data_IF_218958571711
#
_entry.id   IF_218958571711
#
_cell.length_a   1.000
_cell.length_b   1.000
_cell.length_c   1.000
_cell.angle_alpha   90.00
_cell.angle_beta   90.00
_cell.angle_gamma   90.00
#
_symmetry.space_group_name_H-M   'P 1'
#
loop_
_entity.id
_entity.type
_entity.pdbx_description
1 polymer ?
#
# COMPACT_ATOMS: atom_id res chain seq x y z
N UNK A 1 -4.71 54.40 -53.03
CA UNK A 1 -4.59 55.86 -53.26
C UNK A 1 -4.46 55.76 -51.76
N UNK A 2 -3.75 56.67 -51.45
CA UNK A 2 -1.83 56.51 -50.68
C UNK A 2 -2.06 57.08 -49.51
N UNK A 3 -1.50 56.62 -48.12
CA UNK A 3 -0.45 57.56 -48.24
C UNK A 3 1.03 56.36 -46.95
N UNK A 4 1.99 56.47 -47.38
CA UNK A 4 3.05 56.37 -46.64
C UNK A 4 3.08 57.42 -45.49
N UNK A 5 3.53 57.07 -44.50
CA UNK A 5 4.89 57.55 -43.65
C UNK A 5 6.00 56.95 -43.49
N UNK A 6 6.97 56.77 -43.36
CA UNK A 6 8.61 55.76 -42.96
C UNK A 6 9.22 57.52 -42.10
N UNK A 7 9.53 57.42 -40.92
CA UNK A 7 10.95 57.55 -40.56
C UNK A 7 11.69 56.88 -39.23
N UNK A 8 12.95 57.00 -39.61
CA UNK A 8 13.86 56.56 -39.15
C UNK A 8 14.72 57.30 -37.92
N UNK A 9 15.63 57.09 -37.49
CA UNK A 9 17.09 57.64 -36.77
C UNK A 9 16.93 57.21 -35.72
N UNK A 10 17.90 56.30 -35.22
CA UNK A 10 19.33 56.44 -35.30
C UNK A 10 19.92 56.50 -33.23
N UNK A 11 20.65 55.35 -33.03
CA UNK A 11 21.97 55.12 -32.44
C UNK A 11 22.11 55.88 -31.35
N UNK A 12 22.55 56.25 -29.84
CA UNK A 12 23.60 55.94 -29.74
C UNK A 12 24.31 55.48 -28.78
N UNK A 13 25.17 54.92 -28.84
CA UNK A 13 26.14 54.14 -27.86
C UNK A 13 26.80 54.72 -26.92
N UNK A 14 27.13 54.13 -25.56
CA UNK A 14 28.00 54.73 -24.24
C UNK A 14 28.80 53.40 -23.81
N UNK A 15 29.85 53.52 -24.01
CA UNK A 15 30.64 52.28 -23.61
C UNK A 15 30.85 53.02 -21.73
N UNK A 16 31.54 52.19 -20.75
CA UNK A 16 32.26 51.66 -20.31
C UNK A 16 31.61 52.34 -18.65
N UNK A 17 32.29 51.92 -17.67
CA UNK A 17 33.79 50.83 -17.41
C UNK A 17 33.50 50.38 -16.21
N UNK A 18 34.10 49.03 -15.94
CA UNK A 18 34.35 47.97 -15.22
C UNK A 18 34.79 48.51 -13.81
N UNK A 19 34.17 48.04 -12.77
CA UNK A 19 34.75 47.92 -11.39
C UNK A 19 34.46 46.58 -10.52
N UNK A 20 35.70 45.75 -10.81
CA UNK A 20 35.81 44.32 -10.00
C UNK A 20 35.43 44.97 -8.70
N UNK A 21 35.10 44.19 -7.80
CA UNK A 21 35.26 44.18 -6.54
C UNK A 21 34.94 42.84 -5.68
N UNK A 22 36.02 42.53 -5.66
CA UNK A 22 35.92 40.95 -4.76
C UNK A 22 35.59 40.99 -3.49
N UNK A 23 34.53 40.08 -3.60
CA UNK A 23 33.92 40.02 -1.93
C UNK A 23 34.11 38.40 -1.87
N UNK A 24 35.15 37.86 -1.04
CA UNK A 24 35.24 36.39 -0.54
C UNK A 24 33.85 36.17 0.44
N UNK A 25 32.78 35.61 -0.27
CA UNK A 25 31.55 35.16 0.98
C UNK A 25 32.02 33.22 1.67
N UNK A 26 32.30 33.15 2.27
CA UNK A 26 31.98 31.57 3.12
C UNK A 26 31.17 31.17 2.73
N UNK A 27 31.61 29.72 1.78
CA UNK A 27 30.42 28.67 1.66
C UNK A 27 29.69 28.56 3.07
N UNK A 28 28.78 28.62 3.38
CA UNK A 28 28.19 28.06 4.48
C UNK A 28 26.82 27.14 3.25
N UNK A 29 27.49 25.72 3.32
CA UNK A 29 26.92 24.32 2.57
C UNK A 29 25.18 24.52 3.10
N UNK A 30 24.03 25.22 2.47
CA UNK A 30 23.11 25.55 3.32
C UNK A 30 22.22 24.56 1.78
N UNK A 31 22.15 22.76 2.04
CA UNK A 31 21.71 22.18 0.96
C UNK A 31 20.22 22.31 1.17
N UNK A 32 19.95 22.90 -0.23
CA UNK A 32 18.68 22.72 0.00
C UNK A 32 17.39 21.65 -1.01
N UNK A 33 16.92 21.16 0.15
CA UNK A 33 15.97 20.18 -0.41
C UNK A 33 15.05 20.60 -1.22
N UNK A 34 15.05 20.26 -2.61
CA UNK A 34 14.61 20.38 -3.56
C UNK A 34 12.90 19.21 -2.91
N UNK A 35 12.10 19.95 -2.79
CA UNK A 35 10.56 19.61 -2.10
C UNK A 35 9.81 18.94 -3.86
N UNK A 36 10.21 17.81 -4.42
CA UNK A 36 9.50 17.24 -5.05
C UNK A 36 7.89 17.52 -5.09
N UNK A 37 7.34 18.19 -5.69
CA UNK A 37 6.11 18.61 -6.29
C UNK A 37 4.75 17.32 -6.14
N UNK A 38 5.60 16.01 -6.09
CA UNK A 38 4.59 14.86 -6.05
C UNK A 38 4.52 14.34 -5.23
N UNK A 39 5.24 14.38 -4.03
CA UNK A 39 5.33 14.10 -2.43
C UNK A 39 5.41 12.83 -2.73
N UNK A 40 6.55 12.18 -3.09
CA UNK A 40 6.97 10.70 -3.15
C UNK A 40 7.55 10.37 -2.21
N UNK A 41 7.52 9.23 -1.58
CA UNK A 41 7.87 8.38 -0.35
C UNK A 41 9.09 8.21 -0.53
N UNK A 42 10.29 8.12 0.38
CA UNK A 42 11.27 7.49 0.00
C UNK A 42 10.97 5.80 0.43
N UNK A 43 11.11 4.94 0.20
CA UNK A 43 10.53 3.68 0.58
C UNK A 43 11.48 3.27 1.34
N UNK A 44 11.06 3.15 2.83
CA UNK A 44 11.40 2.40 3.77
C UNK A 44 11.28 0.67 3.55
N UNK A 45 12.35 0.21 2.75
CA UNK A 45 12.57 -1.00 2.33
C UNK A 45 12.97 -1.48 3.29
N UNK A 46 13.31 -1.22 4.46
CA UNK A 46 14.14 -1.75 5.62
C UNK A 46 13.82 -2.75 6.73
N UNK A 47 12.30 -2.57 6.87
CA UNK A 47 11.67 -3.43 7.84
C UNK A 47 10.33 -4.43 7.38
N UNK A 48 10.21 -4.49 6.14
CA UNK A 48 9.51 -5.51 5.93
C UNK A 48 10.04 -7.13 6.47
N UNK A 49 9.39 -7.58 7.65
CA UNK A 49 9.27 -8.85 8.39
C UNK A 49 9.70 -9.98 6.77
N UNK A 50 10.49 -9.86 6.33
CA UNK A 50 9.71 -10.80 4.91
C UNK A 50 10.31 -11.84 5.91
N UNK A 51 9.41 -12.55 5.85
CA UNK A 51 10.10 -14.18 6.66
C UNK A 51 10.41 -14.63 5.41
N UNK A 52 11.51 -15.51 4.79
CA UNK A 52 12.46 -15.39 3.85
C UNK A 52 11.26 -16.76 3.32
N UNK A 53 10.66 -17.01 2.47
CA UNK A 53 10.06 -18.30 2.25
C UNK A 53 11.62 -19.13 1.75
N UNK A 54 12.62 -18.97 1.39
CA UNK A 54 13.17 -20.31 0.96
C UNK A 54 14.47 -20.11 1.85
N UNK A 55 14.16 -19.93 3.41
CA UNK A 55 15.33 -20.56 4.34
C UNK A 55 14.95 -21.85 4.30
N UNK A 56 16.09 -22.60 4.79
CA UNK A 56 15.70 -23.65 5.19
C UNK A 56 15.28 -23.93 6.41
N UNK A 57 14.41 -25.44 6.92
CA UNK A 57 14.50 -25.31 7.93
C UNK A 57 15.30 -26.23 9.09
N UNK A 58 15.76 -24.88 10.14
CA UNK A 58 16.79 -24.64 11.26
C UNK A 58 15.91 -25.98 12.38
N UNK A 59 16.53 -27.03 12.30
CA UNK A 59 16.42 -27.78 13.24
C UNK A 59 15.81 -27.06 14.94
N UNK A 60 14.89 -28.32 15.47
CA UNK A 60 14.82 -28.41 16.63
C UNK A 60 15.04 -27.29 18.01
N UNK A 61 14.08 -26.29 18.12
CA UNK A 61 12.99 -26.05 19.23
C UNK A 61 12.13 -26.36 19.44
N UNK A 62 11.89 -27.11 20.54
CA UNK A 62 11.02 -27.60 21.25
C UNK A 62 10.62 -26.73 22.37
N UNK A 63 9.43 -25.40 21.88
CA UNK A 63 9.18 -24.89 23.19
C UNK A 63 7.80 -25.61 23.73
N UNK A 64 7.92 -26.35 24.76
CA UNK A 64 6.79 -26.29 25.25
C UNK A 64 5.90 -25.46 25.44
N UNK A 65 4.19 -26.41 25.34
CA UNK A 65 2.97 -25.45 24.70
C UNK A 65 2.91 -24.80 26.44
N UNK A 66 3.38 -23.42 26.41
CA UNK A 66 2.32 -22.60 27.87
C UNK A 66 0.85 -22.48 27.28
N UNK A 67 0.15 -23.12 28.10
CA UNK A 67 -1.48 -23.03 27.99
C UNK A 67 -1.75 -21.31 28.28
N UNK A 68 -2.15 -20.63 26.81
CA UNK A 68 -3.18 -19.53 26.87
C UNK A 68 -4.46 -19.13 28.05
N UNK A 69 -4.68 -18.24 28.42
CA UNK A 69 -5.74 -18.85 28.97
C UNK A 69 -7.27 -18.36 27.38
N UNK A 70 -8.21 -19.55 27.47
CA UNK A 70 -9.32 -19.04 26.59
C UNK A 70 -9.75 -17.70 26.20
N UNK A 71 -9.64 -16.98 25.51
CA UNK A 71 -10.47 -16.00 25.13
C UNK A 71 -11.34 -16.64 24.53
N UNK A 72 -12.69 -16.22 24.64
CA UNK A 72 -13.98 -16.52 23.88
C UNK A 72 -13.50 -16.18 22.19
N UNK A 73 -13.88 -17.00 21.66
CA UNK A 73 -13.39 -16.10 20.40
C UNK A 73 -14.66 -15.30 19.71
N UNK A 74 -14.97 -13.91 19.98
CA UNK A 74 -16.01 -13.29 19.48
C UNK A 74 -15.70 -13.29 18.32
N UNK A 75 -16.56 -14.18 17.49
CA UNK A 75 -16.65 -14.48 16.01
C UNK A 75 -16.86 -13.38 15.13
N UNK A 76 -15.98 -12.56 14.33
CA UNK A 76 -16.41 -11.56 13.52
C UNK A 76 -17.44 -11.76 12.60
N UNK A 77 -18.94 -11.36 13.66
CA UNK A 77 -19.84 -11.71 12.97
C UNK A 77 -20.54 -10.54 11.82
N UNK A 78 -19.58 -9.80 11.08
CA UNK A 78 -20.00 -8.83 9.82
C UNK A 78 -19.04 -7.86 9.33
N UNK A 79 -19.36 -6.93 8.86
CA UNK A 79 -18.44 -5.75 8.59
C UNK A 79 -16.78 -5.97 6.71
N UNK A 80 -16.36 -5.38 7.25
CA UNK A 80 -15.03 -5.27 6.13
C UNK A 80 -13.80 -5.67 6.97
N UNK A 81 -13.13 -6.81 6.61
CA UNK A 81 -11.99 -6.90 7.14
C UNK A 81 -10.74 -5.62 7.59
N UNK A 82 -10.68 -6.12 8.73
CA UNK A 82 -10.00 -5.01 9.90
C UNK A 82 -8.51 -5.65 10.20
N UNK A 83 -7.72 -4.65 9.83
CA UNK A 83 -6.26 -5.20 10.10
C UNK A 83 -5.02 -4.83 9.84
N UNK A 84 -3.97 -5.14 9.92
CA UNK A 84 -2.62 -4.77 9.77
C UNK A 84 -1.61 -5.59 8.75
N UNK A 85 -0.62 -5.26 7.76
CA UNK A 85 0.20 -5.92 6.63
C UNK A 85 1.37 -6.60 7.70
N UNK A 86 1.47 -7.93 7.27
CA UNK A 86 2.73 -8.73 7.67
C UNK A 86 2.30 -8.84 9.17
N UNK A 87 0.76 -9.13 9.68
CA UNK A 87 0.47 -9.68 11.12
C UNK A 87 0.74 -11.16 11.05
N UNK A 88 0.80 -11.75 12.36
CA UNK A 88 1.23 -13.26 12.46
C UNK A 88 -0.48 -13.74 12.83
N UNK A 89 -0.48 -14.98 12.09
CA UNK A 89 -1.66 -15.80 12.08
C UNK A 89 -2.67 -15.67 13.35
N UNK A 90 -1.85 -15.95 13.84
CA UNK A 90 -2.44 -15.95 15.62
C UNK A 90 -3.12 -14.38 15.94
N UNK A 91 -3.09 -13.58 15.58
CA UNK A 91 -3.89 -12.15 15.47
C UNK A 91 -4.92 -11.93 15.10
N UNK A 92 -5.20 -13.06 14.12
CA UNK A 92 -6.89 -13.34 13.77
C UNK A 92 -7.78 -14.17 14.96
N UNK A 93 -8.15 -13.05 15.75
CA UNK A 93 -8.33 -13.80 17.35
C UNK A 93 -9.94 -13.04 17.28
N UNK A 94 -9.98 -12.56 16.58
CA UNK A 94 -11.23 -11.27 16.84
C UNK A 94 -11.05 -10.04 16.89
N UNK A 95 -10.03 -9.18 17.21
CA UNK A 95 -9.51 -7.71 17.17
C UNK A 95 -9.35 -7.72 15.57
N UNK A 96 -8.83 -8.43 14.84
CA UNK A 96 -8.02 -8.59 13.61
C UNK A 96 -8.86 -9.37 12.97
N UNK A 97 -9.39 -9.49 11.55
CA UNK A 97 -10.07 -10.96 11.07
C UNK A 97 -9.44 -9.71 9.04
N UNK A 98 -9.06 -9.13 9.37
CA UNK A 98 -8.07 -8.68 7.96
C UNK A 98 -6.62 -8.50 8.00
N UNK A 99 -5.44 -9.03 6.91
CA UNK A 99 -4.56 -8.48 6.93
C UNK A 99 -3.83 -8.85 4.96
N UNK A 100 -3.10 -8.44 4.58
CA UNK A 100 -2.12 -8.61 3.46
C UNK A 100 -0.79 -9.57 4.15
N UNK A 101 -0.94 -10.78 3.73
CA UNK A 101 0.48 -11.87 3.86
C UNK A 101 1.15 -12.14 2.29
N UNK A 102 2.56 -12.06 2.89
CA UNK A 102 3.29 -12.43 1.74
C UNK A 102 3.14 -14.15 1.86
N UNK A 103 2.94 -15.13 1.22
CA UNK A 103 3.17 -16.57 1.49
C UNK A 103 3.86 -17.24 -0.08
N UNK A 104 4.91 -18.28 0.61
CA UNK A 104 5.23 -19.10 -0.35
C UNK A 104 4.60 -20.53 -0.67
N UNK A 105 4.72 -20.99 -2.02
CA UNK A 105 3.96 -22.26 -2.69
C UNK A 105 3.90 -23.57 -1.52
N UNK A 106 5.01 -23.29 -0.24
CA UNK A 106 5.05 -24.74 0.10
C UNK A 106 4.06 -24.57 1.21
N UNK A 107 4.11 -23.34 1.85
CA UNK A 107 3.21 -23.09 3.00
C UNK A 107 1.57 -22.17 2.51
N UNK A 108 1.04 -21.70 1.49
CA UNK A 108 -0.16 -21.29 1.18
C UNK A 108 -1.09 -21.67 1.88
N UNK A 109 -1.15 -23.24 1.29
CA UNK A 109 -2.56 -24.09 1.82
C UNK A 109 -2.90 -23.84 3.69
N UNK A 110 -1.67 -24.19 4.17
CA UNK A 110 -1.80 -24.37 5.72
C UNK A 110 -2.54 -22.85 6.18
N UNK A 111 -1.41 -22.03 5.73
CA UNK A 111 -1.86 -20.75 6.02
C UNK A 111 -2.85 -20.19 5.91
N UNK A 112 -3.35 -20.57 4.98
CA UNK A 112 -5.19 -20.10 4.70
C UNK A 112 -5.90 -20.70 4.98
N UNK A 113 -5.72 -21.89 5.19
CA UNK A 113 -6.15 -22.98 6.55
C UNK A 113 -6.67 -22.30 7.78
N UNK A 114 -5.25 -22.05 8.34
CA UNK A 114 -5.16 -21.59 10.07
C UNK A 114 -5.67 -20.06 9.81
N UNK A 115 -5.76 -18.91 8.64
CA UNK A 115 -6.45 -18.18 8.53
C UNK A 115 -7.59 -18.02 8.52
N UNK A 116 -7.98 -19.14 7.60
CA UNK A 116 -9.48 -19.51 7.37
C UNK A 116 -10.53 -20.28 8.99
N UNK A 117 -9.52 -20.65 9.59
CA UNK A 117 -10.54 -21.22 10.87
C UNK A 117 -10.47 -20.29 12.23
N UNK A 118 -9.80 -18.96 11.58
CA UNK A 118 -9.70 -17.81 12.74
C UNK A 118 -10.68 -17.15 12.08
N UNK A 119 -11.26 -17.06 10.99
CA UNK A 119 -12.70 -16.14 10.55
C UNK A 119 -11.70 -15.20 9.98
N UNK A 120 -10.56 -15.34 9.47
CA UNK A 120 -9.50 -14.32 8.71
C UNK A 120 -9.88 -14.02 7.58
N UNK A 121 -9.32 -12.89 6.26
CA UNK A 121 -9.78 -12.77 5.26
C UNK A 121 -8.53 -11.82 4.78
N UNK A 122 -8.02 -12.25 3.80
CA UNK A 122 -6.16 -11.60 3.40
C UNK A 122 -6.44 -11.77 2.17
N UNK A 123 -5.40 -10.08 1.56
CA UNK A 123 -4.84 -10.35 0.37
C UNK A 123 -3.41 -10.97 0.42
N UNK A 124 -3.72 -11.83 -0.66
CA UNK A 124 -2.29 -12.66 -0.55
C UNK A 124 -0.98 -12.07 -1.78
N UNK A 125 0.08 -11.92 -1.42
CA UNK A 125 1.15 -11.53 -2.01
C UNK A 125 2.30 -12.65 -2.36
N UNK A 126 1.75 -13.27 -3.91
CA UNK A 126 2.45 -14.34 -4.53
C UNK A 126 3.68 -14.14 -5.14
N UNK A 127 4.00 -13.34 -5.44
CA UNK A 127 5.60 -12.78 -6.46
C UNK A 127 6.47 -12.77 -5.42
N UNK A 128 6.03 -12.32 -3.78
CA UNK A 128 7.33 -11.93 -2.98
C UNK A 128 7.91 -11.02 -2.96
N UNK A 129 9.13 -10.99 -2.48
CA UNK A 129 10.19 -9.62 -2.12
C UNK A 129 10.26 -9.18 -3.44
N UNK A 130 10.64 -7.72 -3.66
CA UNK A 130 10.64 -7.04 -5.34
C UNK A 130 12.16 -7.74 -5.67
N UNK A 131 12.92 -7.87 -4.93
CA UNK A 131 14.43 -8.18 -5.09
C UNK A 131 14.31 -9.48 -6.37
N UNK A 132 13.03 -10.25 -6.13
CA UNK A 132 13.28 -11.37 -6.90
C UNK A 132 12.44 -11.12 -8.52
N UNK A 133 12.09 -9.95 -8.77
CA UNK A 133 11.94 -9.30 -10.44
C UNK A 133 11.30 -8.20 -10.18
N UNK A 134 12.98 -7.55 -9.97
CA UNK A 134 13.56 -6.31 -10.71
C UNK A 134 14.72 -7.04 -11.82
N UNK A 135 15.13 -6.22 -12.31
CA UNK A 135 16.54 -6.89 -13.21
C UNK A 135 17.78 -5.90 -12.51
N UNK A 136 18.70 -6.16 -13.12
CA UNK A 136 19.94 -6.02 -12.68
C UNK A 136 20.24 -4.20 -12.44
N UNK A 137 19.43 -3.00 -12.90
CA UNK A 137 19.43 -1.93 -12.92
C UNK A 137 17.98 -1.34 -11.59
N UNK A 138 17.75 -2.52 -11.34
CA UNK A 138 16.17 -2.48 -10.22
C UNK A 138 14.79 -1.97 -10.80
N UNK A 139 14.71 -2.07 -12.57
CA UNK A 139 13.42 -1.95 -13.29
C UNK A 139 12.65 -3.48 -12.33
N UNK A 140 11.33 -3.11 -12.98
CA UNK A 140 10.29 -4.33 -12.20
C UNK A 140 10.39 -4.33 -13.76
N UNK A 141 10.65 -6.22 -13.61
CA UNK A 141 10.30 -7.08 -14.76
C UNK A 141 9.31 -7.91 -14.71
N UNK A 142 8.09 -7.73 -15.16
CA UNK A 142 7.00 -8.71 -15.82
C UNK A 142 7.12 -9.84 -15.84
N UNK A 143 7.94 -10.42 -16.60
CA UNK A 143 8.37 -11.71 -16.99
C UNK A 143 8.73 -12.53 -15.73
N UNK A 144 10.05 -11.75 -14.91
CA UNK A 144 10.14 -12.34 -13.54
C UNK A 144 9.09 -12.23 -12.62
N UNK A 145 8.22 -11.40 -12.31
CA UNK A 145 7.25 -11.43 -11.75
C UNK A 145 6.08 -12.57 -12.19
N UNK A 146 6.02 -12.74 -13.62
CA UNK A 146 5.24 -13.98 -13.93
C UNK A 146 5.58 -14.99 -13.47
N UNK A 147 7.28 -15.26 -13.35
CA UNK A 147 8.02 -16.12 -13.05
C UNK A 147 7.59 -17.06 -11.80
N UNK A 148 7.69 -15.80 -10.85
CA UNK A 148 7.15 -15.77 -9.50
C UNK A 148 6.03 -16.43 -9.10
N UNK A 149 4.63 -15.71 -9.80
CA UNK A 149 3.57 -16.21 -9.84
C UNK A 149 3.13 -17.62 -9.86
N UNK A 150 3.71 -18.36 -11.16
CA UNK A 150 3.93 -19.22 -11.51
C UNK A 150 3.88 -20.21 -10.50
N UNK A 151 5.01 -20.43 -9.65
CA UNK A 151 5.28 -21.32 -8.31
C UNK A 151 3.78 -21.65 -8.20
N UNK A 152 2.89 -20.73 -8.07
CA UNK A 152 1.58 -21.43 -7.61
C UNK A 152 0.06 -21.61 -8.02
N UNK A 153 0.57 -21.79 -9.67
CA UNK A 153 -0.07 -22.12 -10.60
C UNK A 153 -1.15 -23.75 -10.71
N UNK A 154 -0.02 -24.59 -9.74
CA UNK A 154 -0.87 -26.17 -9.51
C UNK A 154 -1.32 -26.00 -8.53
N UNK A 155 -1.47 -25.12 -7.49
CA UNK A 155 -2.00 -25.13 -6.38
C UNK A 155 -3.27 -24.88 -6.50
N UNK A 156 -4.54 -25.43 -5.88
CA UNK A 156 -5.68 -25.10 -5.77
C UNK A 156 -6.37 -24.13 -4.83
N UNK A 157 -6.23 -22.87 -5.14
CA UNK A 157 -6.88 -21.92 -4.41
C UNK A 157 -8.57 -21.88 -4.41
N UNK A 158 -9.05 -22.30 -5.47
CA UNK A 158 -10.43 -21.89 -5.73
C UNK A 158 -11.33 -21.61 -3.96
N UNK A 159 -11.30 -23.06 -3.21
CA UNK A 159 -12.12 -23.17 -2.54
C UNK A 159 -11.93 -21.59 -1.34
N UNK A 160 -10.93 -21.33 -1.35
CA UNK A 160 -10.16 -19.81 -0.33
C UNK A 160 -10.59 -18.49 -0.98
N UNK A 161 -10.97 -18.61 -2.43
CA UNK A 161 -11.09 -17.46 -3.11
C UNK A 161 -12.27 -17.46 -3.32
N UNK A 162 -13.70 -18.79 -3.46
CA UNK A 162 -14.33 -18.73 -3.27
C UNK A 162 -15.24 -18.56 -1.76
N UNK A 163 -14.97 -18.39 -1.00
CA UNK A 163 -15.61 -18.08 0.20
C UNK A 163 -14.86 -17.01 0.97
N UNK A 164 -13.75 -16.38 0.08
CA UNK A 164 -13.38 -15.10 0.30
C UNK A 164 -12.76 -15.10 1.70
N UNK A 165 -12.04 -16.04 1.97
CA UNK A 165 -10.88 -16.49 2.58
C UNK A 165 -9.44 -15.25 2.28
N UNK A 166 -9.22 -15.62 1.10
CA UNK A 166 -8.45 -14.85 -0.26
C UNK A 166 -9.32 -13.60 -0.56
N UNK A 167 -9.17 -12.25 -0.20
CA UNK A 167 -10.11 -11.07 -0.62
C UNK A 167 -9.83 -10.64 -2.22
N UNK A 168 -8.39 -10.77 -2.44
CA UNK A 168 -7.21 -10.23 -3.78
C UNK A 168 -5.90 -10.63 -3.91
N UNK A 169 -5.65 -10.89 -4.91
CA UNK A 169 -4.22 -11.29 -5.05
C UNK A 169 -3.50 -9.58 -4.91
N UNK A 170 -2.75 -9.70 -4.04
CA UNK A 170 -1.85 -8.19 -4.17
C UNK A 170 -0.51 -8.26 -4.93
N UNK A 171 -0.67 -7.84 -5.70
CA UNK A 171 0.05 -7.84 -7.12
C UNK A 171 1.30 -7.48 -6.99
N UNK A 172 1.22 -5.92 -6.18
CA UNK A 172 2.57 -4.77 -6.58
C UNK A 172 2.14 -3.91 -5.21
N UNK A 173 3.21 -3.18 -4.96
CA UNK A 173 3.43 -2.54 -4.02
C UNK A 173 4.07 -1.16 -4.62
N UNK A 174 3.57 0.56 -4.32
CA UNK A 174 3.70 1.60 -4.59
C UNK A 174 4.33 1.75 -6.22
N UNK A 175 3.75 0.78 -7.22
CA UNK A 175 3.92 1.26 -8.54
C UNK A 175 4.35 2.38 -9.23
N UNK A 176 4.28 3.28 -8.50
CA UNK A 176 4.09 4.97 -9.06
C UNK A 176 5.22 6.25 -7.97
N UNK A 177 5.67 4.65 -6.85
CA UNK A 177 7.28 4.90 -6.40
C UNK A 177 8.62 4.79 -7.10
N UNK A 178 8.80 5.64 -8.21
CA UNK A 178 9.92 5.43 -8.82
C UNK A 178 11.44 4.89 -8.18
N UNK A 179 11.48 5.36 -6.67
CA UNK A 179 12.72 4.66 -5.85
C UNK A 179 12.62 3.28 -5.57
N UNK A 180 11.57 2.34 -6.03
CA UNK A 180 11.36 1.50 -5.80
C UNK A 180 11.61 0.58 -7.09
N UNK A 181 11.26 1.08 -8.51
CA UNK A 181 12.07 0.51 -9.61
C UNK A 181 12.81 1.31 -10.17
N UNK A 182 13.98 1.24 -9.63
CA UNK A 182 15.38 1.69 -10.52
C UNK A 182 15.36 3.22 -11.20
N UNK A 183 14.25 4.07 -10.44
CA UNK A 183 14.31 5.35 -11.28
C UNK A 183 13.31 5.31 -12.18
N UNK A 184 12.39 4.68 -12.23
CA UNK A 184 10.92 4.30 -13.40
C UNK A 184 9.43 3.61 -12.36
N UNK A 185 8.45 4.21 -13.16
CA UNK A 185 7.56 3.55 -12.28
C UNK A 185 7.02 3.09 -13.41
N UNK A 186 6.30 2.06 -12.38
CA UNK A 186 4.91 0.73 -13.03
C UNK A 186 4.00 0.91 -13.90
N UNK A 187 3.81 0.93 -15.10
CA UNK A 187 2.58 1.77 -15.60
C UNK A 187 1.70 0.96 -15.75
N UNK A 188 0.59 1.85 -15.51
CA UNK A 188 -0.76 1.20 -15.19
C UNK A 188 -0.69 -0.14 -16.22
N UNK A 189 -0.41 -0.04 -17.57
CA UNK A 189 -0.84 -0.71 -18.34
C UNK A 189 -0.59 -2.18 -18.11
N UNK A 190 1.23 -1.72 -17.11
CA UNK A 190 1.98 -2.82 -17.04
C UNK A 190 0.78 -3.49 -15.65
N UNK A 191 -0.01 -2.72 -15.09
CA UNK A 191 -0.82 -3.49 -13.94
C UNK A 191 -1.78 -3.86 -14.41
N UNK A 192 -2.43 -3.44 -15.19
CA UNK A 192 -3.70 -4.25 -16.16
C UNK A 192 -3.04 -5.88 -16.77
N UNK A 193 -1.95 -6.13 -17.43
CA UNK A 193 -1.52 -7.05 -18.06
C UNK A 193 -1.24 -7.47 -16.54
N UNK A 194 -0.52 -7.35 -15.40
CA UNK A 194 -0.53 -8.16 -14.48
C UNK A 194 -1.83 -8.67 -14.12
N UNK A 195 -3.14 -7.87 -14.05
CA UNK A 195 -3.92 -8.42 -13.27
C UNK A 195 -4.69 -9.31 -14.85
N UNK A 196 -4.58 -9.29 -15.58
CA UNK A 196 -4.64 -10.11 -16.71
C UNK A 196 -4.25 -11.43 -16.31
N UNK A 197 -2.90 -11.17 -16.10
CA UNK A 197 -1.95 -12.76 -15.97
C UNK A 197 -2.68 -13.34 -14.55
N UNK A 198 -2.65 -12.49 -13.42
CA UNK A 198 -3.53 -13.73 -12.50
C UNK A 198 -4.98 -13.62 -12.85
N UNK A 199 -5.26 -13.40 -13.36
CA UNK A 199 -7.38 -13.66 -13.93
C UNK A 199 -7.17 -14.53 -14.62
N UNK A 200 -5.73 -15.25 -15.65
CA UNK A 200 -5.80 -16.19 -16.13
C UNK A 200 -5.70 -17.58 -15.89
N UNK A 201 -4.94 -17.26 -14.58
CA UNK A 201 -4.50 -18.61 -13.71
C UNK A 201 -5.58 -18.69 -12.33
N UNK A 202 -6.07 -17.71 -12.16
CA UNK A 202 -7.65 -17.51 -11.20
C UNK A 202 -8.71 -16.87 -11.68
N UNK A 203 -10.05 -16.94 -12.28
CA UNK A 203 -10.68 -16.21 -13.09
C UNK A 203 -11.38 -15.45 -12.10
N UNK A 204 -11.63 -16.35 -10.51
CA UNK A 204 -12.51 -15.28 -9.67
C UNK A 204 -11.48 -15.06 -8.37
N UNK A 205 -10.24 -14.76 -8.98
CA UNK A 205 -9.39 -14.21 -7.90
C UNK A 205 -9.62 -12.42 -8.07
N UNK A 206 -9.62 -11.63 -7.00
CA UNK A 206 -9.81 -10.26 -7.24
C UNK A 206 -8.50 -10.09 -7.37
N UNK A 207 -7.94 -8.35 -8.13
CA UNK A 207 -6.72 -8.13 -8.13
C UNK A 207 -6.49 -6.97 -7.61
N UNK A 208 -5.28 -6.65 -6.86
CA UNK A 208 -5.46 -5.47 -5.79
C UNK A 208 -3.93 -5.13 -6.36
N UNK A 209 -3.77 -3.61 -6.38
CA UNK A 209 -2.29 -2.61 -6.23
C UNK A 209 -2.35 -1.70 -5.24
N UNK A 210 -1.24 -1.85 -4.37
CA UNK A 210 -1.51 -0.23 -3.65
C UNK A 210 -0.82 0.66 -4.12
N UNK A 211 -1.58 1.52 -4.46
CA UNK A 211 -1.64 2.83 -5.14
C UNK A 211 -3.15 3.78 -5.24
N UNK A 212 -2.79 5.01 -5.02
CA UNK A 212 -4.00 6.01 -4.85
C UNK A 212 -4.96 5.42 -6.52
N UNK A 213 -6.11 5.37 -6.12
CA UNK A 213 -6.74 5.34 -7.75
C UNK A 213 -6.38 6.58 -8.97
N UNK A 214 -5.97 7.22 -8.42
CA UNK A 214 -5.84 8.63 -9.26
C UNK A 214 -4.33 8.61 -10.49
N UNK A 215 -3.38 7.41 -9.74
CA UNK A 215 -2.60 7.39 -10.63
C UNK A 215 -2.80 6.33 -11.87
N UNK A 216 -3.91 5.66 -11.54
CA UNK A 216 -5.20 4.30 -12.34
C UNK A 216 -5.26 5.34 -13.49
N UNK A 217 -4.81 5.07 -15.03
CA UNK A 217 -5.53 6.22 -15.98
C UNK A 217 -6.28 4.59 -16.98
N UNK A 218 -7.59 5.56 -17.35
CA UNK A 218 -8.48 4.80 -18.02
C UNK A 218 -8.99 3.61 -17.29
N UNK A 219 -10.05 2.44 -18.34
CA UNK A 219 -10.79 1.84 -17.91
C UNK A 219 -9.81 0.80 -17.42
N UNK A 220 -10.45 0.00 -16.04
CA UNK A 220 -9.95 -1.81 -16.43
C UNK A 220 -10.81 -2.61 -16.00
N UNK A 221 -9.74 -3.36 -16.79
CA UNK A 221 -10.94 -4.72 -17.60
C UNK A 221 -10.51 -6.40 -16.44
N UNK A 222 -9.47 -5.57 -15.68
CA UNK A 222 -8.92 -6.86 -15.57
C UNK A 222 -8.47 -6.56 -13.53
N UNK A 223 -8.06 -5.05 -13.74
CA UNK A 223 -7.85 -4.52 -12.41
C UNK A 223 -8.93 -4.55 -11.42
N UNK A 224 -9.40 -5.49 -10.25
CA UNK A 224 -10.37 -4.65 -9.26
C UNK A 224 -10.20 -3.80 -8.19
N UNK A 225 -8.88 -3.81 -7.61
CA UNK A 225 -8.99 -3.40 -6.40
C UNK A 225 -7.72 -1.76 -6.59
N UNK A 226 -7.62 -0.93 -5.93
CA UNK A 226 -6.56 0.14 -5.54
C UNK A 226 -6.85 -0.11 -4.05
N UNK A 227 -5.77 0.25 -3.77
CA UNK A 227 -5.05 0.21 -2.32
C UNK A 227 -5.09 1.84 -2.04
N UNK A 228 -5.49 2.42 -1.36
CA UNK A 228 -5.31 3.90 -1.19
C UNK A 228 -4.76 3.99 0.55
N UNK A 229 -3.48 4.58 1.02
CA UNK A 229 -2.72 4.57 2.15
C UNK A 229 -2.79 5.63 2.79
N UNK A 230 -2.84 5.91 3.85
CA UNK A 230 -3.47 7.35 4.59
C UNK A 230 -1.75 7.64 5.38
N UNK A 231 -1.45 8.82 5.20
CA UNK A 231 -0.25 9.36 6.57
C UNK A 231 -0.57 10.74 6.29
N UNK A 232 -0.63 11.43 7.61
CA UNK A 232 -0.55 12.70 8.14
C UNK A 232 -0.51 13.39 6.77
N UNK A 233 0.87 13.60 6.14
CA UNK A 233 1.33 14.31 5.19
C UNK A 233 0.23 14.85 4.07
N UNK A 234 -0.52 13.62 3.52
CA UNK A 234 -1.07 14.07 2.35
C UNK A 234 -2.59 14.92 2.86
N UNK A 235 -2.73 15.82 3.88
CA UNK A 235 -3.67 17.05 4.13
C UNK A 235 -4.59 15.93 4.86
N UNK A 236 -5.77 16.94 4.85
CA UNK A 236 -7.02 16.62 5.27
C UNK A 236 -7.43 15.21 5.34
N UNK A 237 -7.80 14.58 5.87
CA UNK A 237 -8.35 13.25 5.86
C UNK A 237 -9.52 13.12 4.75
N UNK A 238 -10.53 13.66 5.46
CA UNK A 238 -11.86 13.57 4.81
C UNK A 238 -11.52 14.25 3.48
N UNK A 239 -10.91 15.41 3.17
CA UNK A 239 -10.81 15.69 1.30
C UNK A 239 -10.11 14.21 1.07
N UNK A 240 -9.21 13.71 1.54
CA UNK A 240 -8.11 12.42 1.16
C UNK A 240 -8.91 11.18 0.88
N UNK A 241 -10.21 10.45 1.56
CA UNK A 241 -10.68 9.57 1.13
C UNK A 241 -11.93 10.06 0.07
N UNK A 242 -12.42 11.16 -0.15
CA UNK A 242 -13.70 11.79 -0.79
C UNK A 242 -12.87 11.89 -2.15
N UNK A 243 -11.59 12.11 -2.08
CA UNK A 243 -11.13 11.85 -3.47
C UNK A 243 -10.22 10.83 -4.07
N UNK A 244 -10.31 9.68 -3.20
CA UNK A 244 -9.86 8.32 -3.29
C UNK A 244 -11.31 7.15 -3.99
N UNK A 245 -12.04 7.86 -3.00
CA UNK A 245 -13.51 7.15 -3.53
C UNK A 245 -14.06 7.58 -4.96
N UNK A 246 -14.36 8.86 -5.50
CA UNK A 246 -14.56 9.39 -6.52
C UNK A 246 -13.47 8.98 -7.17
N UNK A 247 -12.23 9.00 -7.51
CA UNK A 247 -11.16 8.46 -8.29
C UNK A 247 -11.37 6.52 -8.30
N UNK A 248 -11.90 5.90 -7.49
CA UNK A 248 -12.09 4.66 -7.68
C UNK A 248 -13.35 4.21 -8.43
N UNK A 249 -14.28 5.20 -7.66
CA UNK A 249 -15.88 5.10 -8.73
C UNK A 249 -15.46 5.30 -10.23
N UNK A 250 -14.97 6.35 -10.29
CA UNK A 250 -15.01 6.60 -12.13
C UNK A 250 -13.78 5.88 -12.93
N UNK A 251 -13.34 4.71 -12.09
CA UNK A 251 -12.26 3.82 -12.57
C UNK A 251 -13.00 2.29 -12.68
N UNK A 252 -14.01 2.10 -12.08
CA UNK A 252 -15.22 0.84 -11.84
C UNK A 252 -14.00 0.25 -10.51
N UNK A 253 -13.03 0.74 -9.97
CA UNK A 253 -12.16 0.06 -9.06
C UNK A 253 -12.99 0.19 -7.79
N UNK A 254 -13.06 -1.15 -7.09
CA UNK A 254 -13.15 -1.55 -5.14
C UNK A 254 -11.89 -0.30 -4.84
N UNK A 255 -11.90 -0.53 -3.32
CA UNK A 255 -10.87 0.27 -2.75
C UNK A 255 -10.46 -0.56 -1.54
N UNK A 256 -9.34 -0.42 -1.35
CA UNK A 256 -8.82 -0.65 -0.16
C UNK A 256 -8.26 0.36 0.65
N UNK A 257 -8.29 0.81 1.96
CA UNK A 257 -8.41 2.21 2.61
C UNK A 257 -7.27 1.78 3.76
N UNK A 258 -6.46 2.42 4.43
CA UNK A 258 -5.62 2.21 5.63
C UNK A 258 -4.86 3.73 6.19
N UNK A 259 -3.99 3.12 7.08
CA UNK A 259 -3.09 3.71 7.67
C UNK A 259 -1.44 3.39 7.67
N UNK A 260 -0.94 4.54 7.53
CA UNK A 260 0.67 3.86 7.70
C UNK A 260 0.64 4.21 9.55
N UNK A 261 0.53 3.20 10.07
CA UNK A 261 0.56 3.89 11.48
C UNK A 261 1.30 4.26 12.23
N UNK A 262 2.89 3.40 11.10
CA UNK A 262 4.37 3.52 11.61
C UNK A 262 5.14 4.65 11.44
N UNK A 263 4.96 5.14 9.79
CA UNK A 263 5.22 5.95 9.83
C UNK A 263 4.63 6.90 9.16
N UNK A 264 3.10 7.44 9.58
CA UNK A 264 1.80 8.32 8.39
C UNK A 264 1.78 9.14 9.71
N UNK A 265 2.54 9.57 10.88
CA UNK A 265 2.09 10.06 12.29
C UNK A 265 2.83 11.43 11.60
N UNK A 266 2.19 12.50 13.26
CA UNK A 266 3.30 13.90 12.94
C UNK A 266 3.86 14.04 13.77
N UNK A 267 5.02 14.60 14.12
CA UNK A 267 5.91 15.35 12.98
C UNK A 267 5.98 13.95 11.39
N UNK A 268 6.46 14.73 10.63
CA UNK A 268 6.62 13.59 9.43
C UNK A 268 7.27 12.15 9.84
N UNK A 269 7.11 11.43 9.10
CA UNK A 269 7.63 10.04 9.28
C UNK A 269 7.61 9.00 11.05
N UNK A 270 6.66 9.44 11.81
CA UNK A 270 6.69 9.02 13.20
C UNK A 270 5.63 8.25 13.43
N UNK A 271 5.43 7.45 14.41
CA UNK A 271 4.62 6.23 14.30
C UNK A 271 3.38 7.39 14.99
N UNK A 272 1.92 7.06 14.65
CA UNK A 272 0.68 7.62 14.42
C UNK A 272 0.42 7.56 16.36
N UNK A 273 0.11 8.57 16.98
CA UNK A 273 -0.48 8.17 18.35
C UNK A 273 -1.51 7.70 18.45
N UNK A 274 -2.72 7.40 19.44
CA UNK A 274 -4.01 7.18 19.68
C UNK A 274 -4.57 7.63 19.31
N UNK A 275 -4.36 9.13 19.50
CA UNK A 275 -5.63 10.04 18.42
C UNK A 275 -5.77 10.38 17.53
N UNK A 276 -4.42 10.35 16.41
CA UNK A 276 -4.00 10.00 15.24
C UNK A 276 -4.84 8.68 14.45
N UNK A 277 -4.93 7.68 14.99
CA UNK A 277 -4.90 6.45 14.90
C UNK A 277 -6.80 6.17 14.86
N UNK A 278 -7.58 7.05 15.89
CA UNK A 278 -8.76 6.84 15.97
C UNK A 278 -9.30 8.42 15.47
N UNK A 279 -8.28 9.27 14.94
CA UNK A 279 -9.17 10.52 14.45
C UNK A 279 -9.00 9.96 13.16
N UNK A 280 -8.05 9.50 12.28
CA UNK A 280 -7.90 9.75 10.96
C UNK A 280 -8.27 8.22 10.26
N UNK A 281 -8.59 7.18 11.09
CA UNK A 281 -8.94 5.87 10.75
C UNK A 281 -10.83 6.00 11.14
N UNK A 282 -11.25 6.47 11.93
CA UNK A 282 -12.42 6.94 12.02
C UNK A 282 -12.85 7.77 11.04
N UNK A 283 -12.51 8.55 10.02
CA UNK A 283 -12.53 9.45 8.98
C UNK A 283 -12.36 8.35 7.71
N UNK A 284 -11.95 7.68 7.72
CA UNK A 284 -11.67 7.10 6.48
C UNK A 284 -13.00 5.72 6.58
N UNK A 285 -12.82 5.19 7.90
CA UNK A 285 -14.44 4.45 8.12
C UNK A 285 -15.54 4.88 7.83
N UNK A 286 -15.87 6.49 8.09
CA UNK A 286 -17.48 6.56 8.24
C UNK A 286 -17.43 6.80 6.52
N UNK A 287 -16.55 6.54 5.15
CA UNK A 287 -17.17 6.44 4.07
C UNK A 287 -17.42 5.29 3.86
N UNK A 288 -18.98 4.14 3.55
CA UNK A 288 -19.18 3.25 3.04
C UNK A 288 -18.85 2.60 1.72
N UNK A 289 -17.85 3.32 1.01
CA UNK A 289 -17.09 2.55 -0.20
C UNK A 289 -16.34 1.89 -0.08
N UNK A 290 -15.26 2.02 0.65
CA UNK A 290 -13.76 0.57 1.11
C UNK A 290 -14.46 -0.76 1.42
N UNK A 291 -13.81 -1.67 0.81
CA UNK A 291 -14.19 -3.10 1.31
C UNK A 291 -13.48 -3.80 2.10
N UNK A 292 -12.35 -2.86 2.08
CA UNK A 292 -11.26 -3.51 3.51
C UNK A 292 -10.85 -2.09 4.15
N UNK A 293 -10.09 -2.12 5.24
CA UNK A 293 -9.43 -1.65 6.35
C UNK A 293 -8.53 -2.32 6.66
N UNK A 294 -7.04 -1.77 5.94
CA UNK A 294 -5.59 -2.85 6.37
C UNK A 294 -4.38 -1.72 6.46
N UNK A 295 -4.13 -1.61 7.81
CA UNK A 295 -3.01 -0.59 7.87
C UNK A 295 -1.36 -1.24 7.77
N UNK A 296 -0.48 -0.27 7.33
CA UNK A 296 1.03 -0.29 7.74
C UNK A 296 1.68 -0.42 9.25
N UNK A 297 2.06 -1.31 9.37
CA UNK A 297 2.08 -2.55 9.95
C UNK A 297 2.05 -3.03 10.95
N UNK A 298 1.67 -4.59 11.11
CA UNK A 298 1.93 -4.94 12.14
C UNK A 298 3.46 -4.49 13.30
N UNK A 299 3.03 -4.42 14.43
CA UNK A 299 4.33 -3.98 15.36
C UNK A 299 3.64 -4.30 16.76
N UNK A 300 3.99 -5.72 17.32
CA UNK A 300 3.40 -5.90 18.62
C UNK A 300 4.36 -4.39 19.72
N UNK A 301 5.33 -3.88 19.71
CA UNK A 301 5.86 -3.13 20.68
C UNK A 301 4.85 -1.68 20.23
N UNK A 302 4.57 -1.68 18.92
CA UNK A 302 3.46 -0.17 19.04
C UNK A 302 2.16 -0.71 19.26
N UNK A 303 1.42 -1.74 19.36
CA UNK A 303 0.50 -1.86 19.16
C UNK A 303 0.10 -2.37 20.68
N UNK A 304 0.90 -2.61 21.55
CA UNK A 304 1.08 -2.70 22.79
C UNK A 304 0.96 -1.09 23.62
N UNK A 305 1.65 -0.51 22.87
CA UNK A 305 1.51 1.46 23.26
C UNK A 305 0.23 1.72 24.18
N UNK A 306 0.52 2.74 25.29
CA UNK A 306 -0.73 3.23 25.54
C UNK A 306 -1.87 3.76 24.73
N UNK A 307 -2.87 3.67 24.68
CA UNK A 307 -3.97 4.01 24.28
C UNK A 307 -3.88 3.13 22.90
N UNK A 308 -3.05 2.61 21.64
CA UNK A 308 -3.11 2.48 20.96
C UNK A 308 -4.12 1.13 20.31
N UNK A 309 -4.02 0.27 21.11
CA UNK A 309 -5.38 -1.00 21.52
C UNK A 309 -6.70 -0.25 21.89
N UNK A 310 -6.93 0.33 22.85
CA UNK A 310 -8.41 1.34 23.15
C UNK A 310 -8.84 1.75 21.25
N UNK A 311 -8.04 2.59 20.82
CA UNK A 311 -8.02 3.18 19.28
C UNK A 311 -8.55 2.21 18.35
N UNK A 312 -7.03 0.82 18.26
CA UNK A 312 -7.86 -0.01 17.27
C UNK A 312 -9.41 -0.68 17.50
N UNK A 313 -9.53 -0.87 18.83
CA UNK A 313 -10.93 -1.48 19.33
C UNK A 313 -12.12 -0.75 18.62
N UNK A 314 -11.62 0.74 18.55
CA UNK A 314 -12.85 1.66 18.39
C UNK A 314 -12.87 1.68 16.89
N UNK A 315 -11.79 1.41 15.94
CA UNK A 315 -11.70 1.33 14.56
C UNK A 315 -12.62 -0.11 14.48
N UNK A 316 -12.09 -0.75 14.87
CA UNK A 316 -12.60 -2.79 14.74
C UNK A 316 -14.16 -2.45 14.92
N UNK A 317 -14.80 -2.08 15.85
CA UNK A 317 -16.05 -1.64 15.74
C UNK A 317 -16.63 -0.89 14.72
N UNK A 318 -16.20 0.23 14.15
CA UNK A 318 -16.68 0.68 12.94
C UNK A 318 -16.62 0.33 12.10
N UNK A 319 -15.39 -1.27 11.94
CA UNK A 319 -15.10 -1.71 10.53
C UNK A 319 -16.45 -2.97 10.53
N UNK A 320 -16.59 -3.64 11.41
CA UNK A 320 -17.72 -4.81 12.28
C UNK A 320 -19.23 -3.76 11.79
N UNK A 321 -19.41 -2.99 12.14
CA UNK A 321 -20.71 -2.35 11.49
C UNK A 321 -21.22 -1.95 10.26
N UNK A 322 -20.15 -1.99 9.53
CA UNK A 322 -20.25 -1.69 7.54
C UNK A 322 -20.76 -3.15 7.61
N UNK A 323 -21.48 -2.73 6.40
CA UNK A 323 -21.55 -3.61 5.32
C UNK A 323 -20.99 -4.54 4.74
N UNK A 324 -20.79 -5.64 4.83
CA UNK A 324 -19.84 -6.69 4.15
C UNK A 324 -20.09 -6.14 2.62
N UNK A 325 -19.28 -5.74 1.83
CA UNK A 325 -18.34 -5.59 0.61
C UNK A 325 -17.81 -6.30 0.16
N UNK A 326 -17.99 -6.78 -1.34
CA UNK A 326 -16.84 -7.43 -2.12
C UNK A 326 -15.79 -6.75 -2.08
N UNK A 327 -14.29 -7.35 -2.55
CA UNK A 327 -13.38 -6.20 -3.21
C UNK A 327 -13.50 -6.89 -4.53
N UNK A 328 -14.44 -7.54 -5.04
CA UNK A 328 -15.14 -8.16 -6.49
C UNK A 328 -15.96 -6.19 -6.99
N UNK A 329 -15.10 -5.88 -8.10
CA UNK A 329 -15.43 -4.85 -8.60
C UNK A 329 -16.65 -5.39 -9.37
#
# INVERSE_FOLDING_TARGET
MPDSFKLSRRIARLRAPVLATLIVALAACESAETLDPAGGLVPDAANEIVVDADAAPDADVQAEPVAEPALASASFAGGIPFGLTAQPITQFNGRYNGSKLTLGPSQILDRLSAVRSRGGKVAVMLAGNPRHYVDGDGHFSLTKWKSRVDQFKKLNLDSYINDGTIIAHYMLDEPNDKANWGGQQVSPSTLEEMARYSKSLWSNMPTLVRVEPSYLSGNHRYLDVAWAQYLARRGNVNDYIRRNVADAQNRGLALVVGLNVIHGGTPNKTRMTAKEVETYGSALLSNSYPCAFIMWQYNSDYLSSSGIGSAMDGLRRKAESRSNKSCRG
#
